data_IF_054867262800
#
_entry.id   IF_054867262800
#
_cell.length_a   1.000
_cell.length_b   1.000
_cell.length_c   1.000
_cell.angle_alpha   90.00
_cell.angle_beta   90.00
_cell.angle_gamma   90.00
#
_symmetry.space_group_name_H-M   'P 1'
#
loop_
_entity.id
_entity.type
_entity.pdbx_description
1 polymer ?
#
# COMPACT_ATOMS: atom_id res chain seq x y z
N UNK A 1 -25.87 10.21 -6.07
CA UNK A 1 -24.85 9.55 -5.75
C UNK A 1 -25.57 9.88 -3.93
N UNK A 2 -26.31 8.44 -3.32
CA UNK A 2 -26.68 9.45 -2.34
C UNK A 2 -25.64 9.39 -1.24
N UNK A 3 -26.70 9.73 0.45
CA UNK A 3 -26.10 10.34 1.39
C UNK A 3 -25.05 8.79 1.96
N UNK A 4 -25.61 8.35 1.76
CA UNK A 4 -25.01 6.75 2.35
C UNK A 4 -23.33 6.62 1.84
N UNK A 5 -23.22 6.90 0.55
CA UNK A 5 -22.53 6.46 -0.33
C UNK A 5 -21.11 7.66 0.35
N UNK A 6 -21.65 8.37 0.09
CA UNK A 6 -20.87 9.91 1.22
C UNK A 6 -20.47 9.31 2.35
N UNK A 7 -20.93 8.83 3.23
CA UNK A 7 -20.69 8.17 4.96
C UNK A 7 -19.80 7.20 4.75
N UNK A 8 -19.70 5.88 3.62
CA UNK A 8 -19.22 5.00 3.77
C UNK A 8 -17.91 5.36 3.47
N UNK A 9 -17.55 6.54 2.55
CA UNK A 9 -16.04 7.23 1.99
C UNK A 9 -15.49 7.94 3.37
N UNK A 10 -16.17 8.15 4.27
CA UNK A 10 -15.75 8.80 5.26
C UNK A 10 -15.48 8.72 6.65
N UNK A 11 -15.92 7.12 6.58
CA UNK A 11 -16.44 6.57 7.94
C UNK A 11 -15.20 5.12 8.21
N UNK A 12 -15.13 4.65 7.41
CA UNK A 12 -13.96 3.56 7.28
C UNK A 12 -12.67 3.91 6.01
N UNK A 13 -11.51 3.49 6.51
CA UNK A 13 -10.08 3.15 5.64
C UNK A 13 -10.96 1.88 4.84
N UNK A 14 -11.26 1.52 3.89
CA UNK A 14 -11.43 0.82 2.87
C UNK A 14 -10.41 0.47 1.62
N UNK A 15 -9.62 -0.79 1.86
CA UNK A 15 -8.52 -0.91 0.27
C UNK A 15 -9.80 -2.00 -0.31
N UNK A 16 -9.95 -1.36 -1.83
CA UNK A 16 -10.24 -1.78 -2.51
C UNK A 16 -9.48 -2.79 -3.85
N UNK A 17 -8.41 -2.36 -4.02
CA UNK A 17 -7.44 -2.85 -5.46
C UNK A 17 -5.94 -2.75 -4.74
N UNK A 18 -4.53 -3.53 -5.18
CA UNK A 18 -3.61 -2.97 -5.02
C UNK A 18 -2.98 -3.85 -6.27
N UNK A 19 -2.36 -2.79 -6.67
CA UNK A 19 -1.30 -3.07 -7.70
C UNK A 19 0.41 -2.81 -8.21
N UNK A 20 1.19 -3.42 -9.02
CA UNK A 20 0.75 -4.55 -10.07
C UNK A 20 -0.06 -6.11 -8.50
N UNK A 21 -0.64 -6.90 -9.35
CA UNK A 21 -0.69 -7.96 -8.60
C UNK A 21 0.63 -9.23 -8.72
N UNK A 22 1.26 -9.02 -9.61
CA UNK A 22 2.66 -9.71 -9.99
C UNK A 22 3.81 -8.79 -10.04
N UNK A 23 4.90 -9.09 -10.12
CA UNK A 23 6.42 -8.52 -10.23
C UNK A 23 7.11 -9.07 -10.30
N UNK A 24 8.48 -8.87 -10.91
CA UNK A 24 9.26 -9.49 -11.35
C UNK A 24 10.62 -9.31 -10.78
N UNK A 25 11.06 -10.40 -10.24
CA UNK A 25 12.41 -10.55 -9.12
C UNK A 25 13.63 -9.77 -10.10
N UNK A 26 14.07 -8.85 -8.99
CA UNK A 26 15.52 -8.24 -9.54
C UNK A 26 15.14 -6.69 -9.85
N UNK A 27 13.73 -6.78 -10.33
CA UNK A 27 13.10 -5.13 -10.61
C UNK A 27 12.87 -4.21 -9.25
N UNK A 28 13.03 -2.82 -9.89
CA UNK A 28 11.93 -1.84 -8.71
C UNK A 28 10.95 -1.80 -9.56
N UNK A 29 9.70 -2.13 -8.72
CA UNK A 29 8.39 -1.28 -8.53
C UNK A 29 7.98 -0.48 -7.55
N UNK A 30 6.80 0.38 -8.18
CA UNK A 30 5.83 0.24 -7.65
C UNK A 30 4.69 0.21 -7.06
N UNK A 31 4.36 -0.51 -5.71
CA UNK A 31 2.84 -0.80 -5.33
C UNK A 31 1.59 0.75 -5.03
N UNK A 32 0.37 0.69 -5.67
CA UNK A 32 -0.40 1.10 -5.52
C UNK A 32 -1.77 0.62 -5.16
N UNK A 33 -2.02 1.45 -3.31
CA UNK A 33 -2.98 0.73 -3.12
C UNK A 33 -4.37 1.80 -3.23
N UNK A 34 -5.40 0.84 -3.82
CA UNK A 34 -6.31 1.83 -4.24
C UNK A 34 -7.82 1.83 -3.19
N UNK A 35 -8.28 2.87 -2.51
CA UNK A 35 -9.33 2.79 -1.58
C UNK A 35 -9.72 4.12 -1.69
N UNK A 36 -10.39 3.90 -0.04
CA UNK A 36 -10.94 5.02 0.50
C UNK A 36 -10.73 5.98 1.70
N UNK A 37 -10.86 6.70 1.86
CA UNK A 37 -11.05 7.04 3.42
C UNK A 37 -8.84 7.39 4.13
N UNK A 38 -7.90 7.22 3.46
CA UNK A 38 -6.64 7.19 3.60
C UNK A 38 -6.64 8.72 4.62
N UNK A 39 -6.94 9.51 3.93
CA UNK A 39 -6.73 11.12 4.73
C UNK A 39 -7.36 10.76 5.75
N UNK A 40 -8.20 10.35 5.99
CA UNK A 40 -9.15 9.89 7.48
C UNK A 40 -8.40 9.49 8.72
N UNK A 41 -7.17 8.66 8.45
CA UNK A 41 -6.31 7.98 9.47
C UNK A 41 -5.53 8.90 10.76
N UNK A 42 -5.55 8.88 11.78
CA UNK A 42 -5.22 10.04 12.71
C UNK A 42 -4.30 10.28 12.49
N UNK A 43 -3.25 10.06 12.03
CA UNK A 43 -1.88 10.35 11.23
C UNK A 43 -1.76 9.93 10.43
N UNK A 44 -1.84 10.76 9.12
CA UNK A 44 -0.80 10.56 7.44
C UNK A 44 0.82 10.24 7.76
N UNK A 45 1.03 10.52 8.65
CA UNK A 45 2.61 10.92 8.99
C UNK A 45 3.00 9.08 9.63
N UNK A 46 2.08 8.45 9.80
CA UNK A 46 2.53 7.21 10.58
C UNK A 46 1.86 6.34 9.65
N UNK A 47 1.38 6.43 8.21
CA UNK A 47 1.14 5.37 7.37
C UNK A 47 2.57 4.76 6.60
N UNK A 48 2.21 3.41 7.16
CA UNK A 48 3.73 2.48 6.41
C UNK A 48 2.89 1.97 5.42
N UNK A 49 4.13 1.58 4.72
CA UNK A 49 3.96 -0.06 3.54
C UNK A 49 4.36 -0.99 4.09
N UNK A 50 4.11 -2.41 4.49
CA UNK A 50 4.78 -3.44 5.26
C UNK A 50 4.53 -4.19 4.33
N UNK A 51 5.67 -4.96 3.77
CA UNK A 51 5.90 -6.06 2.72
C UNK A 51 6.38 -7.16 2.99
N UNK A 52 5.50 -7.93 3.61
CA UNK A 52 6.10 -9.62 4.40
C UNK A 52 6.38 -10.48 3.19
N UNK A 53 7.08 -10.83 3.09
CA UNK A 53 8.37 -11.76 1.94
C UNK A 53 8.67 -13.08 2.74
N UNK A 54 8.43 -14.00 1.69
CA UNK A 54 8.36 -15.88 2.50
C UNK A 54 8.42 -15.91 4.21
N UNK A 55 7.14 -15.24 4.69
CA UNK A 55 6.77 -15.21 6.06
C UNK A 55 7.69 -14.47 7.22
N UNK A 56 9.19 -14.77 6.79
CA UNK A 56 10.31 -14.62 7.71
C UNK A 56 10.96 -13.09 7.82
N UNK A 57 10.44 -12.06 6.55
CA UNK A 57 11.15 -10.74 6.06
C UNK A 57 9.77 -10.18 5.96
N UNK A 58 10.14 -8.83 6.60
CA UNK A 58 9.54 -7.77 6.88
C UNK A 58 10.09 -6.01 6.10
N UNK A 59 9.82 -5.78 5.37
CA UNK A 59 10.22 -4.15 5.02
C UNK A 59 9.52 -3.36 5.23
N UNK A 60 9.27 -2.38 5.79
CA UNK A 60 8.76 -1.17 6.33
C UNK A 60 8.88 -0.13 5.71
N UNK A 61 8.64 0.57 4.20
CA UNK A 61 8.58 1.63 3.51
C UNK A 61 7.50 2.76 4.24
N UNK A 62 8.09 4.07 3.95
CA UNK A 62 6.83 5.48 3.88
C UNK A 62 6.48 5.54 2.23
N UNK A 63 5.05 5.65 2.37
CA UNK A 63 4.57 6.20 0.64
C UNK A 63 4.98 6.96 0.50
N UNK A 64 5.29 7.34 -0.33
CA UNK A 64 5.63 8.34 -1.33
C UNK A 64 4.80 9.59 -1.47
N UNK A 65 3.72 9.17 -1.65
CA UNK A 65 2.08 9.65 -1.68
C UNK A 65 1.25 9.16 -1.12
N UNK A 66 0.45 10.15 -0.10
CA UNK A 66 -1.06 9.85 0.45
C UNK A 66 -2.12 10.62 -0.23
N UNK A 67 -2.94 10.11 -0.88
CA UNK A 67 -4.37 10.50 -1.20
C UNK A 67 -5.30 10.03 -0.42
N UNK A 68 -6.52 10.57 -0.48
CA UNK A 68 -7.53 9.70 0.06
C UNK A 68 -7.99 8.61 -0.37
N UNK A 69 -8.11 7.99 -2.11
CA UNK A 69 -8.21 7.60 -2.28
C UNK A 69 -7.08 6.57 -3.33
N UNK A 70 -5.92 6.94 -2.85
CA UNK A 70 -4.88 5.88 -2.98
C UNK A 70 -3.35 6.20 -2.41
N UNK A 71 -2.68 4.98 -2.50
CA UNK A 71 -1.11 5.33 -1.56
C UNK A 71 0.01 4.77 -2.72
N UNK A 72 0.80 5.46 -2.98
CA UNK A 72 2.32 4.67 -3.51
C UNK A 72 2.99 4.72 -2.72
N UNK A 73 3.32 3.21 -3.03
CA UNK A 73 4.50 2.58 -1.55
C UNK A 73 5.82 2.39 -2.82
N UNK A 74 6.78 2.63 -2.64
CA UNK A 74 8.16 2.13 -3.15
C UNK A 74 8.16 0.77 -2.50
N UNK A 75 8.38 -0.50 -3.33
CA UNK A 75 8.43 -1.70 -2.84
C UNK A 75 10.44 -1.78 -3.22
N UNK A 76 10.64 -2.65 -1.99
CA UNK A 76 12.27 -3.65 -1.95
C UNK A 76 12.29 -4.13 -3.42
N UNK A 77 13.66 -4.11 -3.72
CA UNK A 77 13.87 -5.05 -4.92
C UNK A 77 14.36 -6.41 -4.01
N UNK A 78 13.05 -7.59 -4.64
CA UNK A 78 13.25 -8.66 -4.32
C UNK A 78 14.50 -9.54 -4.75
N UNK A 79 15.53 -9.90 -4.27
CA UNK A 79 16.30 -11.19 -5.18
C UNK A 79 16.51 -12.22 -4.48
N UNK A 80 16.78 -12.92 -5.58
CA UNK A 80 16.95 -14.45 -4.98
C UNK A 80 18.24 -14.39 -3.78
N UNK A 81 17.84 -15.37 -2.72
CA UNK A 81 18.64 -15.32 -1.92
C UNK A 81 19.81 -16.20 -2.73
N UNK A 82 21.10 -16.02 -2.94
CA UNK A 82 22.05 -16.76 -3.77
C UNK A 82 21.96 -17.81 -2.12
N UNK A 83 21.65 -18.99 -2.21
CA UNK A 83 21.97 -20.26 -1.94
C UNK A 83 23.72 -20.60 -2.95
N UNK A 84 24.40 -20.08 -1.89
CA UNK A 84 25.95 -20.67 -2.29
C UNK A 84 26.13 -22.06 -2.03
#
# INVERSE_FOLDING_TARGET
QGVINSILKRSCVEILAVEPSSICEGETFQVVVRGNGFLHARDEQQVLCSFRINDTVTFMERPLVVRDTFLLCPAPVLEKVATS
#
